data_IF_524122758301
#
_entry.id   IF_524122758301
#
_cell.length_a   1.000
_cell.length_b   1.000
_cell.length_c   1.000
_cell.angle_alpha   90.00
_cell.angle_beta   90.00
_cell.angle_gamma   90.00
#
_symmetry.space_group_name_H-M   'P 1'
#
loop_
_entity.id
_entity.type
_entity.pdbx_description
1 polymer ?
#
# COMPACT_ATOMS: atom_id res chain seq x y z
N UNK A 1 14.73 29.10 0.62
CA UNK A 1 14.13 30.90 0.32
C UNK A 1 13.67 30.46 -1.48
N UNK A 2 12.38 30.55 -1.51
CA UNK A 2 11.31 30.61 -2.19
C UNK A 2 10.73 31.85 -2.26
N UNK A 3 10.74 32.62 -3.19
CA UNK A 3 9.70 33.57 -3.66
C UNK A 3 8.30 33.81 -2.96
N UNK A 4 8.54 34.68 -1.99
CA UNK A 4 6.97 34.81 -0.99
C UNK A 4 6.01 35.40 -1.85
N UNK A 5 5.81 35.15 -2.97
CA UNK A 5 4.87 35.86 -4.03
C UNK A 5 2.95 35.00 -3.25
N UNK A 6 2.79 36.14 -2.22
CA UNK A 6 1.16 35.87 -2.24
C UNK A 6 0.23 35.67 -3.50
N UNK A 7 0.09 34.24 -3.77
CA UNK A 7 -0.49 33.87 -4.63
C UNK A 7 -2.00 33.95 -4.31
N UNK A 8 -2.42 34.55 -5.67
CA UNK A 8 -3.97 34.46 -5.40
C UNK A 8 -5.01 33.19 -5.50
N UNK A 9 -5.55 33.10 -5.01
CA UNK A 9 -6.24 31.99 -4.32
C UNK A 9 -7.30 31.91 -6.00
N UNK A 10 -7.43 30.75 -6.43
CA UNK A 10 -8.17 30.83 -7.49
C UNK A 10 -9.30 29.70 -7.95
N UNK A 11 -10.26 29.95 -9.03
CA UNK A 11 -11.34 28.47 -8.78
C UNK A 11 -10.08 27.34 -9.96
N UNK A 12 -10.50 26.48 -10.22
CA UNK A 12 -10.20 25.34 -10.89
C UNK A 12 -9.91 25.61 -12.37
N UNK A 13 -10.80 26.94 -12.97
CA UNK A 13 -10.89 28.03 -14.19
C UNK A 13 -9.93 28.97 -14.27
N UNK A 14 -9.14 29.22 -12.75
CA UNK A 14 -8.01 30.36 -12.57
C UNK A 14 -8.30 31.45 -12.78
N UNK A 15 -9.92 31.49 -12.09
CA UNK A 15 -10.35 33.24 -11.92
C UNK A 15 -10.23 33.43 -10.29
N UNK A 16 -9.31 34.89 -10.49
CA UNK A 16 -9.65 35.01 -9.00
C UNK A 16 -10.57 34.91 -7.50
N UNK A 17 -10.37 34.30 -6.75
CA UNK A 17 -10.71 34.15 -5.55
C UNK A 17 -11.04 35.16 -4.80
N UNK A 18 -12.66 35.78 -4.55
CA UNK A 18 -12.52 37.07 -4.13
C UNK A 18 -12.67 36.84 -2.42
N UNK A 19 -12.98 36.02 -1.59
CA UNK A 19 -12.64 35.76 -0.40
C UNK A 19 -12.52 34.30 0.02
N UNK A 20 -11.84 33.73 0.59
CA UNK A 20 -11.56 32.39 1.54
C UNK A 20 -12.21 32.43 2.55
N UNK A 21 -12.60 33.48 3.19
CA UNK A 21 -13.27 33.66 4.67
C UNK A 21 -14.85 33.72 4.96
N UNK A 22 -15.27 33.98 3.49
CA UNK A 22 -16.81 34.74 3.52
C UNK A 22 -17.19 34.57 2.57
N UNK A 23 -18.50 33.58 2.73
CA UNK A 23 -19.47 33.25 1.27
C UNK A 23 -20.26 34.35 1.33
N UNK A 24 -20.62 34.72 -0.09
CA UNK A 24 -21.84 35.58 -0.58
C UNK A 24 -22.61 35.21 -0.51
N UNK A 25 -23.26 36.36 0.53
CA UNK A 25 -24.61 36.64 1.06
C UNK A 25 -25.61 37.70 0.53
N UNK A 26 -27.23 37.76 0.80
CA UNK A 26 -27.86 39.09 0.56
C UNK A 26 -27.79 39.78 1.70
N UNK A 27 -26.63 40.90 2.17
CA UNK A 27 -26.31 41.49 3.19
C UNK A 27 -25.63 40.81 4.25
N UNK A 28 -25.34 41.17 5.38
CA UNK A 28 -24.45 40.78 5.96
C UNK A 28 -25.30 39.82 7.31
N UNK A 29 -26.44 39.66 7.23
CA UNK A 29 -27.49 38.53 8.36
C UNK A 29 -28.58 38.18 7.35
N UNK A 30 -28.22 38.41 5.60
CA UNK A 30 -29.18 37.27 5.00
C UNK A 30 -28.47 35.94 4.52
N UNK A 31 -29.12 35.53 3.68
CA UNK A 31 -28.87 33.71 3.49
C UNK A 31 -27.49 34.10 2.16
N UNK A 32 -27.20 32.82 2.39
CA UNK A 32 -26.10 32.59 1.38
C UNK A 32 -26.58 32.24 -0.12
N UNK A 33 -26.33 33.06 -1.28
CA UNK A 33 -26.94 32.76 -2.78
C UNK A 33 -26.39 31.54 -3.34
N UNK A 34 -27.16 30.81 -3.60
CA UNK A 34 -26.91 29.71 -4.91
C UNK A 34 -25.56 30.27 -5.86
N UNK A 35 -25.39 31.79 -6.47
CA UNK A 35 -24.60 31.61 -7.39
C UNK A 35 -23.60 32.28 -6.75
N UNK A 36 -23.02 31.67 -5.59
CA UNK A 36 -21.91 31.54 -4.86
C UNK A 36 -20.59 29.85 -5.35
N UNK A 37 -20.61 30.83 -6.91
CA UNK A 37 -19.88 29.38 -7.45
C UNK A 37 -18.62 29.15 -6.92
N UNK A 38 -18.19 29.86 -6.28
CA UNK A 38 -16.87 29.73 -5.47
C UNK A 38 -16.90 28.46 -4.56
N UNK A 39 -17.61 29.17 -3.48
CA UNK A 39 -18.55 27.98 -2.41
C UNK A 39 -19.13 26.83 -2.78
N UNK A 40 -19.59 26.92 -3.88
CA UNK A 40 -19.99 25.74 -4.68
C UNK A 40 -19.48 24.62 -4.91
N UNK A 41 -18.14 25.42 -5.80
CA UNK A 41 -16.64 24.23 -5.97
C UNK A 41 -16.10 24.08 -4.89
N UNK A 42 -15.57 24.66 -3.93
CA UNK A 42 -15.40 24.17 -2.95
C UNK A 42 -15.56 22.99 -2.00
N UNK A 43 -16.94 23.13 -2.13
CA UNK A 43 -17.47 22.43 -0.88
C UNK A 43 -17.76 20.77 -2.06
N UNK A 44 -18.07 21.35 -3.43
CA UNK A 44 -17.99 19.97 -4.53
C UNK A 44 -16.56 19.20 -4.64
N UNK A 45 -15.74 19.80 -4.08
CA UNK A 45 -14.48 19.14 -4.47
C UNK A 45 -14.35 18.79 -2.89
N UNK A 46 -14.22 19.60 -2.21
CA UNK A 46 -13.95 18.29 -0.06
C UNK A 46 -15.37 17.28 -0.16
N UNK A 47 -15.99 17.24 -0.67
CA UNK A 47 -17.46 16.53 -0.72
C UNK A 47 -16.78 15.36 -1.23
N UNK A 48 -15.72 15.00 -2.43
CA UNK A 48 -15.29 14.38 -3.24
C UNK A 48 -13.88 13.65 -3.10
N UNK A 49 -13.26 14.28 -1.98
CA UNK A 49 -12.17 13.88 -1.56
C UNK A 49 -11.38 12.36 -1.09
N UNK A 50 -12.71 11.79 -1.00
CA UNK A 50 -12.84 10.89 0.09
C UNK A 50 -12.68 9.40 -1.44
N UNK A 51 -11.98 8.58 -1.66
CA UNK A 51 -11.71 6.92 -2.34
C UNK A 51 -12.26 6.54 -1.69
N UNK A 52 -11.81 5.05 -2.20
CA UNK A 52 -12.04 3.69 -1.30
C UNK A 52 -10.85 3.50 -1.16
N UNK A 53 -11.07 2.72 -0.05
CA UNK A 53 -9.57 2.20 0.70
C UNK A 53 -9.01 0.96 0.16
N UNK A 54 -8.23 0.39 -0.07
CA UNK A 54 -7.39 -0.70 -0.31
C UNK A 54 -7.72 -2.02 0.28
N UNK A 55 -8.52 -3.09 0.10
CA UNK A 55 -8.94 -3.94 0.86
C UNK A 55 -7.95 -5.24 -0.17
N UNK A 56 -7.09 -6.09 0.96
CA UNK A 56 -6.51 -5.41 2.27
C UNK A 56 -5.80 -4.42 2.40
N UNK A 57 -4.97 -4.11 3.06
CA UNK A 57 -3.73 -3.12 2.88
C UNK A 57 -4.09 -1.48 3.01
N UNK A 58 -4.91 -1.06 3.53
CA UNK A 58 -5.39 0.01 3.66
C UNK A 58 -4.57 1.20 4.13
N UNK A 59 -3.92 1.06 5.18
CA UNK A 59 -3.00 1.53 6.01
C UNK A 59 -1.42 1.22 5.94
N UNK A 60 -0.87 2.50 5.07
CA UNK A 60 0.42 2.21 4.76
C UNK A 60 1.04 3.62 4.85
N UNK A 61 2.46 3.65 4.42
CA UNK A 61 3.30 4.64 3.66
C UNK A 61 4.31 3.98 2.82
N UNK A 62 5.29 5.12 2.27
CA UNK A 62 6.13 4.69 0.98
C UNK A 62 6.99 5.90 0.89
N UNK A 63 8.05 5.60 0.38
CA UNK A 63 9.73 6.01 -0.38
C UNK A 63 9.59 6.04 -1.18
N UNK A 64 10.21 6.89 -2.22
CA UNK A 64 10.84 6.28 -3.76
C UNK A 64 12.51 6.48 -3.49
N UNK A 65 13.34 5.34 -4.13
CA UNK A 65 14.51 4.87 -3.85
C UNK A 65 15.50 4.49 -5.25
N UNK A 66 16.11 3.85 -4.91
CA UNK A 66 16.91 3.39 -6.14
C UNK A 66 17.28 1.51 -5.61
N UNK A 67 17.05 0.80 -6.70
CA UNK A 67 17.81 -0.65 -6.52
C UNK A 67 18.70 -0.31 -7.82
N UNK A 68 20.06 -1.13 -7.12
CA UNK A 68 21.29 -1.49 -7.97
C UNK A 68 21.49 -2.52 -7.72
N UNK A 69 21.96 -3.17 -8.95
CA UNK A 69 22.91 -4.82 -9.50
C UNK A 69 24.04 -5.04 -9.25
N UNK A 70 24.79 -5.30 -8.02
CA UNK A 70 26.05 -5.57 -7.31
C UNK A 70 26.61 -6.78 -8.23
N UNK A 71 25.71 -7.96 -8.60
CA UNK A 71 25.89 -8.77 -8.48
C UNK A 71 25.93 -9.93 -9.89
N UNK A 72 26.39 -10.62 -10.78
CA UNK A 72 26.06 -11.47 -12.08
C UNK A 72 25.18 -12.42 -12.04
N UNK A 73 23.96 -11.79 -12.56
CA UNK A 73 22.70 -13.18 -12.17
C UNK A 73 22.06 -13.21 -13.78
N UNK A 74 23.12 -12.89 -14.84
CA UNK A 74 22.09 -13.27 -16.18
C UNK A 74 22.44 -14.37 -16.39
N UNK A 75 23.28 -15.66 -16.10
CA UNK A 75 22.80 -16.84 -16.16
C UNK A 75 21.49 -17.47 -16.00
N UNK A 76 20.73 -16.76 -14.88
CA UNK A 76 19.11 -17.04 -14.61
C UNK A 76 18.22 -16.20 -15.21
N UNK A 77 18.76 -15.25 -15.52
CA UNK A 77 17.58 -14.14 -16.16
C UNK A 77 18.07 -13.49 -17.02
N UNK A 78 17.18 -12.60 -18.54
CA UNK A 78 17.36 -11.97 -19.24
C UNK A 78 16.87 -10.46 -18.78
N UNK A 79 16.36 -10.33 -17.78
CA UNK A 79 15.49 -9.37 -17.43
C UNK A 79 16.48 -7.60 -16.88
N UNK A 80 16.54 -6.82 -17.61
CA UNK A 80 17.33 -5.73 -18.18
C UNK A 80 17.86 -5.31 -16.51
N UNK A 81 16.63 -4.83 -16.21
CA UNK A 81 16.79 -4.19 -14.63
C UNK A 81 17.49 -5.25 -13.47
N UNK A 82 17.71 -6.39 -13.53
CA UNK A 82 18.46 -7.03 -13.08
C UNK A 82 20.00 -7.58 -13.56
N UNK A 83 20.87 -6.81 -14.53
CA UNK A 83 21.87 -7.26 -15.26
C UNK A 83 23.01 -6.25 -14.26
N UNK A 84 24.35 -6.80 -14.21
CA UNK A 84 24.84 -6.34 -13.29
C UNK A 84 25.38 -5.02 -13.28
N UNK A 85 25.90 -4.06 -12.54
CA UNK A 85 25.34 -2.59 -12.62
C UNK A 85 24.33 -1.14 -13.28
N UNK A 86 23.51 -2.26 -13.50
CA UNK A 86 21.95 -1.59 -13.62
C UNK A 86 21.22 -0.77 -12.46
N UNK A 87 21.67 0.45 -12.30
CA UNK A 87 20.49 0.79 -11.48
C UNK A 87 19.36 1.48 -11.62
N UNK A 88 18.08 0.82 -10.94
CA UNK A 88 16.73 1.51 -11.36
C UNK A 88 16.00 1.99 -11.08
N UNK A 89 15.42 3.11 -10.56
CA UNK A 89 14.36 3.89 -9.95
C UNK A 89 12.99 3.14 -9.59
N UNK A 90 12.76 3.56 -8.12
CA UNK A 90 11.98 2.53 -7.36
C UNK A 90 10.62 3.13 -6.64
N UNK A 91 9.94 2.61 -6.11
CA UNK A 91 9.08 3.15 -5.11
C UNK A 91 8.58 1.90 -4.36
N UNK A 92 8.82 1.77 -2.77
CA UNK A 92 8.28 1.20 -2.11
C UNK A 92 7.00 1.69 -1.12
N UNK A 93 6.06 0.90 -0.89
CA UNK A 93 4.99 0.63 -0.24
C UNK A 93 5.02 -0.32 1.07
N UNK A 94 4.84 -0.01 2.26
CA UNK A 94 4.53 -0.53 3.50
C UNK A 94 2.98 -0.55 3.76
N UNK A 95 3.16 -1.40 4.77
CA UNK A 95 1.50 -1.18 5.12
C UNK A 95 1.35 -2.37 6.28
N UNK A 96 0.44 -2.06 7.15
CA UNK A 96 -0.48 -3.76 7.47
C UNK A 96 -1.44 -4.18 6.98
N UNK A 97 -2.87 -5.17 7.47
CA UNK A 97 -3.54 -5.73 6.23
C UNK A 97 -4.63 -5.55 6.73
N UNK A 98 -4.77 -5.71 8.25
CA UNK A 98 -6.57 -6.03 8.70
C UNK A 98 -7.12 -4.63 8.69
N UNK A 99 -6.99 -3.57 8.95
CA UNK A 99 -7.23 -2.36 9.43
C UNK A 99 -7.36 -1.26 8.50
N UNK A 100 -8.62 -0.45 8.77
CA UNK A 100 -8.26 0.49 7.51
C UNK A 100 -7.84 1.77 7.76
N UNK A 101 -7.70 2.71 6.97
CA UNK A 101 -6.75 3.62 6.58
C UNK A 101 -6.26 4.48 7.95
N UNK A 102 -7.27 4.67 9.11
CA UNK A 102 -6.89 5.31 10.24
C UNK A 102 -7.03 4.48 11.52
N UNK A 103 -6.34 2.84 10.90
CA UNK A 103 -5.75 1.79 12.28
C UNK A 103 -4.64 1.80 12.53
N UNK A 104 -4.04 1.56 14.24
CA UNK A 104 -2.74 1.94 14.28
C UNK A 104 -1.85 1.25 13.57
N UNK A 105 -0.57 1.61 13.16
CA UNK A 105 0.61 0.84 12.23
C UNK A 105 1.44 -0.30 13.16
N UNK A 106 0.99 -0.24 15.01
CA UNK A 106 1.79 -1.42 15.42
C UNK A 106 0.76 -2.59 15.74
N UNK A 107 -0.48 -2.62 15.27
CA UNK A 107 -1.38 -3.63 15.22
C UNK A 107 -0.64 -4.71 15.00
N UNK A 108 -0.40 -6.32 15.55
CA UNK A 108 0.00 -7.39 15.60
C UNK A 108 -0.95 -8.34 14.33
N UNK A 109 0.25 -8.08 12.85
CA UNK A 109 -0.07 -8.24 11.51
C UNK A 109 1.11 -8.14 10.78
N UNK A 110 0.94 -8.99 9.83
CA UNK A 110 1.61 -8.87 8.65
C UNK A 110 2.11 -7.79 8.19
N UNK A 111 3.02 -7.21 7.77
CA UNK A 111 3.24 -6.09 6.83
C UNK A 111 3.47 -6.56 5.71
N UNK A 112 2.98 -5.72 4.47
CA UNK A 112 3.44 -5.42 3.03
C UNK A 112 4.44 -5.09 2.82
N UNK A 113 5.06 -5.43 2.06
CA UNK A 113 6.58 -5.21 1.49
C UNK A 113 6.16 -4.97 0.08
N UNK A 114 5.78 -3.91 -0.58
CA UNK A 114 5.42 -4.07 -2.18
C UNK A 114 6.20 -2.47 -3.17
N UNK A 115 7.12 -3.51 -3.81
CA UNK A 115 8.14 -2.64 -4.53
C UNK A 115 7.83 -2.62 -5.64
N UNK A 116 7.96 -1.43 -6.59
CA UNK A 116 7.93 -1.11 -7.98
C UNK A 116 9.03 -0.83 -8.70
N UNK A 117 9.69 -1.28 -9.62
CA UNK A 117 11.18 -1.20 -10.35
C UNK A 117 10.64 -0.58 -11.44
N UNK A 118 10.92 0.99 -11.74
CA UNK A 118 10.81 1.74 -13.05
C UNK A 118 11.72 0.88 -14.23
N UNK A 119 12.00 -0.25 -14.75
CA UNK A 119 12.71 -0.79 -15.71
C UNK A 119 12.41 -0.04 -17.27
N UNK A 120 13.27 -0.44 -17.86
CA UNK A 120 13.63 -0.23 -19.19
C UNK A 120 12.16 -0.87 -19.83
N UNK A 121 12.11 -1.74 -19.78
CA UNK A 121 10.95 -2.82 -19.97
C UNK A 121 9.56 -2.68 -19.90
N UNK A 122 9.51 -1.54 -19.21
CA UNK A 122 8.14 -1.71 -18.13
C UNK A 122 8.48 -1.91 -16.65
N UNK A 123 7.41 -1.57 -15.81
CA UNK A 123 7.13 -1.29 -14.24
C UNK A 123 7.03 -3.08 -14.37
N UNK A 124 8.17 -3.06 -13.10
CA UNK A 124 8.35 -4.52 -12.78
C UNK A 124 7.63 -4.44 -11.12
N UNK A 125 6.68 -4.82 -10.72
CA UNK A 125 6.28 -4.98 -9.73
C UNK A 125 6.39 -6.51 -8.68
N UNK A 126 6.93 -6.11 -7.39
CA UNK A 126 7.37 -7.34 -6.76
C UNK A 126 6.43 -6.95 -5.32
N UNK A 127 5.35 -7.73 -5.33
CA UNK A 127 4.09 -7.10 -4.48
C UNK A 127 4.37 -8.01 -3.37
N UNK A 128 5.33 -8.17 -2.69
CA UNK A 128 5.48 -8.85 -1.21
C UNK A 128 5.13 -8.60 -0.03
N UNK A 129 6.01 -9.67 0.98
CA UNK A 129 5.72 -9.16 2.29
C UNK A 129 6.37 -9.10 3.31
N UNK A 130 6.07 -8.88 4.47
CA UNK A 130 7.54 -9.44 5.47
C UNK A 130 7.31 -10.98 6.02
N UNK A 131 7.01 -11.44 5.57
CA UNK A 131 6.53 -12.70 5.85
C UNK A 131 7.01 -13.62 4.30
N UNK A 132 7.81 -15.07 4.64
CA UNK A 132 8.36 -15.98 3.60
C UNK A 132 6.93 -16.73 3.07
N UNK A 133 6.23 -16.94 3.52
CA UNK A 133 4.95 -17.64 3.76
C UNK A 133 3.91 -17.29 4.04
N UNK A 134 2.55 -17.74 3.94
CA UNK A 134 0.84 -17.07 3.55
C UNK A 134 0.39 -17.79 4.14
N UNK A 135 -1.38 -17.68 4.60
CA UNK A 135 -1.89 -18.27 5.75
C UNK A 135 -2.84 -19.17 4.59
N UNK A 136 -3.10 -19.18 3.32
CA UNK A 136 -3.88 -20.08 2.78
C UNK A 136 -2.96 -20.33 1.39
N UNK A 137 -2.94 -21.21 0.53
CA UNK A 137 -2.22 -21.94 -0.16
C UNK A 137 -3.40 -22.03 -1.83
N UNK A 138 -4.47 -21.54 -1.91
CA UNK A 138 -5.40 -21.59 -2.60
C UNK A 138 -6.58 -19.95 -2.36
N UNK A 139 -6.62 -19.32 -3.27
CA UNK A 139 -6.92 -17.61 -3.77
C UNK A 139 -8.71 -17.97 -3.40
N UNK A 140 -9.27 -19.12 -3.46
CA UNK A 140 -10.36 -19.24 -3.15
C UNK A 140 -10.97 -18.90 -1.41
N UNK A 141 -9.93 -19.37 -0.97
CA UNK A 141 -10.10 -18.90 0.71
C UNK A 141 -9.72 -17.60 1.15
N UNK A 142 -8.94 -17.35 0.15
CA UNK A 142 -8.71 -15.68 0.65
C UNK A 142 -9.30 -14.55 1.14
N UNK A 143 -10.78 -14.59 0.61
CA UNK A 143 -11.64 -13.37 0.89
C UNK A 143 -12.41 -14.09 2.01
N UNK A 144 -12.56 -15.44 2.66
CA UNK A 144 -12.99 -15.90 3.35
C UNK A 144 -11.80 -15.51 5.19
N UNK A 145 -10.55 -15.55 4.87
CA UNK A 145 -9.38 -15.02 5.71
C UNK A 145 -9.63 -13.50 5.83
N UNK A 146 -9.70 -12.66 4.70
CA UNK A 146 -10.18 -11.57 4.91
C UNK A 146 -10.95 -10.85 5.90
N UNK A 147 -11.86 -11.22 6.13
CA UNK A 147 -13.02 -11.15 6.49
C UNK A 147 -12.93 -11.36 7.98
N UNK A 148 -12.87 -12.58 8.17
CA UNK A 148 -12.18 -13.39 9.34
C UNK A 148 -11.32 -12.46 10.25
N UNK A 149 -9.99 -11.73 9.61
CA UNK A 149 -9.37 -10.73 10.01
C UNK A 149 -10.19 -9.17 10.24
N UNK A 150 -11.53 -9.14 9.72
CA UNK A 150 -11.71 -7.69 10.12
C UNK A 150 -12.99 -7.62 10.45
N UNK A 151 -14.17 -6.56 10.42
CA UNK A 151 -15.00 -7.08 11.64
C UNK A 151 -16.15 -7.56 11.45
N UNK A 152 -16.99 -7.98 12.20
CA UNK A 152 -18.25 -8.96 12.16
C UNK A 152 -19.49 -7.99 11.86
N UNK A 153 -20.39 -8.07 10.36
CA UNK A 153 -21.16 -7.66 9.59
C UNK A 153 -22.29 -6.98 10.53
N UNK A 154 -23.15 -7.91 12.43
CA UNK A 154 -23.86 -7.11 12.91
C UNK A 154 -23.34 -6.09 13.85
N UNK A 155 -22.05 -6.02 14.41
CA UNK A 155 -21.56 -5.01 14.63
C UNK A 155 -20.94 -4.49 15.12
N UNK A 156 -19.85 -4.65 13.87
CA UNK A 156 -18.96 -3.92 13.01
C UNK A 156 -17.52 -4.00 13.88
N UNK A 157 -17.11 -5.08 14.90
CA UNK A 157 -16.39 -5.31 15.70
C UNK A 157 -15.17 -6.26 15.42
N UNK A 158 -14.29 -6.11 15.60
CA UNK A 158 -12.99 -7.28 15.08
C UNK A 158 -13.71 -8.35 15.95
N UNK A 159 -13.59 -9.61 15.98
CA UNK A 159 -13.58 -10.66 16.69
C UNK A 159 -12.70 -11.39 16.57
N UNK A 160 -12.16 -11.92 17.96
CA UNK A 160 -10.96 -13.01 18.52
C UNK A 160 -11.57 -14.55 17.92
N UNK A 161 -13.21 -14.87 18.21
CA UNK A 161 -13.37 -16.09 18.15
C UNK A 161 -13.52 -16.33 16.72
N UNK A 162 -13.91 -15.24 15.05
CA UNK A 162 -13.87 -15.22 14.07
C UNK A 162 -12.53 -15.63 13.64
N UNK A 163 -11.78 -15.13 14.46
CA UNK A 163 -10.18 -15.03 13.59
C UNK A 163 -9.87 -16.68 13.85
N UNK A 164 -9.56 -17.10 15.41
CA UNK A 164 -9.41 -18.39 15.22
C UNK A 164 -10.42 -19.64 15.12
N UNK A 165 -11.42 -19.43 14.78
CA UNK A 165 -12.55 -20.04 13.80
C UNK A 165 -11.98 -20.51 12.79
N UNK A 166 -11.65 -19.53 11.95
CA UNK A 166 -11.23 -19.75 10.51
C UNK A 166 -9.89 -20.47 10.67
N UNK A 167 -9.19 -20.11 11.95
CA UNK A 167 -7.30 -20.46 11.62
C UNK A 167 -7.64 -21.72 11.82
N UNK A 168 -8.18 -22.46 12.89
CA UNK A 168 -8.42 -23.58 13.44
C UNK A 168 -9.00 -24.93 12.13
N UNK A 169 -10.07 -24.08 11.56
CA UNK A 169 -10.56 -25.09 10.40
C UNK A 169 -10.11 -25.10 9.20
N UNK A 170 -8.33 -24.40 9.15
CA UNK A 170 -8.35 -23.59 7.69
C UNK A 170 -6.82 -24.03 8.56
N UNK A 171 -6.23 -25.78 8.86
CA UNK A 171 -5.00 -25.67 9.51
C UNK A 171 -3.77 -25.50 8.81
N UNK A 172 -3.72 -25.50 6.99
CA UNK A 172 -2.66 -24.54 6.30
C UNK A 172 -2.31 -23.23 6.91
N UNK A 173 -3.37 -22.50 7.58
CA UNK A 173 -2.57 -21.50 8.06
C UNK A 173 -1.46 -21.64 9.40
N UNK A 174 -1.06 -22.88 9.76
CA UNK A 174 -0.73 -22.93 10.87
C UNK A 174 0.64 -22.32 11.03
N UNK A 175 1.84 -22.78 9.94
CA UNK A 175 2.80 -21.74 9.27
C UNK A 175 2.55 -20.59 9.83
N UNK A 176 2.33 -19.93 9.29
CA UNK A 176 2.13 -18.08 9.03
C UNK A 176 1.42 -17.43 10.39
N UNK A 177 0.61 -18.65 11.08
CA UNK A 177 -0.05 -17.82 12.25
C UNK A 177 0.75 -17.96 13.42
N UNK A 178 2.18 -19.23 13.41
CA UNK A 178 2.96 -18.94 13.85
C UNK A 178 4.19 -18.32 13.96
N UNK A 179 4.15 -17.70 12.87
CA UNK A 179 4.76 -16.66 12.48
C UNK A 179 4.61 -15.06 12.73
N UNK A 180 3.34 -15.00 12.80
CA UNK A 180 2.54 -13.81 13.14
C UNK A 180 2.42 -13.74 14.34
N UNK A 181 2.55 -14.76 15.77
CA UNK A 181 2.44 -15.15 16.91
C UNK A 181 3.71 -14.87 17.32
N UNK A 182 4.58 -14.95 16.45
CA UNK A 182 6.27 -14.53 17.35
C UNK A 182 6.89 -12.92 17.29
N UNK A 183 7.89 -12.65 17.49
CA UNK A 183 8.01 -10.83 18.07
C UNK A 183 7.97 -10.68 15.81
N UNK A 184 8.16 -11.28 15.32
CA UNK A 184 8.11 -10.67 14.22
C UNK A 184 6.72 -10.17 13.63
N UNK A 185 5.49 -10.51 14.34
CA UNK A 185 4.45 -9.92 14.17
C UNK A 185 4.06 -8.57 14.50
N UNK A 186 4.95 -7.91 15.42
CA UNK A 186 4.90 -6.50 15.64
C UNK A 186 6.54 -5.65 15.43
N UNK A 187 6.87 -5.51 14.48
CA UNK A 187 7.96 -5.11 13.80
C UNK A 187 7.66 -4.01 14.44
N UNK A 188 9.11 -2.82 15.22
CA UNK A 188 8.92 -1.75 15.96
C UNK A 188 9.07 -0.51 14.60
N UNK A 189 9.41 -0.95 13.42
CA UNK A 189 9.03 -0.11 11.91
C UNK A 189 9.50 -1.04 10.94
N UNK A 190 9.23 0.03 9.78
CA UNK A 190 9.38 -0.54 8.48
C UNK A 190 10.73 -1.05 7.72
N UNK A 191 11.59 -0.23 9.04
CA UNK A 191 12.99 -0.19 8.59
C UNK A 191 13.47 -1.77 8.99
N UNK A 192 13.31 -2.39 9.83
CA UNK A 192 13.76 -3.18 11.06
C UNK A 192 13.04 -4.69 10.61
N UNK A 193 12.68 -5.03 9.40
CA UNK A 193 11.84 -6.12 8.69
C UNK A 193 12.44 -6.71 7.30
N UNK A 194 12.37 -7.67 6.87
CA UNK A 194 12.45 -8.38 5.88
C UNK A 194 11.57 -7.92 5.06
N UNK A 195 12.18 -8.02 3.78
CA UNK A 195 10.87 -8.02 2.51
C UNK A 195 10.91 -9.60 2.00
N UNK A 196 9.81 -10.34 1.65
CA UNK A 196 9.79 -11.68 1.00
C UNK A 196 8.99 -11.24 -0.23
N UNK A 197 9.27 -12.26 -1.34
CA UNK A 197 8.02 -12.55 -2.68
C UNK A 197 7.02 -13.39 -2.11
N UNK A 198 7.63 -13.88 -1.03
CA UNK A 198 6.56 -15.30 -0.92
C UNK A 198 6.58 -16.38 -1.48
N UNK A 199 5.91 -15.96 -2.41
CA UNK A 199 5.60 -17.02 -4.04
C UNK A 199 7.24 -17.24 -4.52
N UNK A 200 6.97 -18.42 -5.14
CA UNK A 200 8.34 -19.15 -6.16
C UNK A 200 7.52 -18.17 -7.36
N UNK A 201 8.78 -17.65 -8.09
CA UNK A 201 8.32 -17.41 -9.75
C UNK A 201 9.78 -17.99 -10.32
N UNK A 202 9.22 -17.34 -11.51
CA UNK A 202 10.50 -17.72 -12.48
C UNK A 202 10.84 -16.69 -13.43
N UNK A 203 12.43 -17.38 -12.63
CA UNK A 203 13.40 -16.50 -14.38
C UNK A 203 13.36 -17.14 -15.22
N UNK A 204 13.76 -16.50 -16.55
CA UNK A 204 14.11 -17.08 -17.85
C UNK A 204 15.35 -16.58 -18.50
N UNK A 205 16.69 -17.32 -18.70
CA UNK A 205 17.56 -16.26 -19.46
C UNK A 205 17.56 -16.41 -21.08
N UNK A 206 18.73 -15.51 -21.59
CA UNK A 206 18.82 -15.28 -22.99
C UNK A 206 18.85 -16.53 -23.89
N UNK A 207 19.16 -17.89 -23.31
CA UNK A 207 18.85 -19.43 -24.41
C UNK A 207 17.35 -19.75 -23.88
N UNK A 208 16.62 -19.20 -22.72
CA UNK A 208 15.06 -19.26 -22.19
C UNK A 208 15.17 -20.78 -21.48
N UNK A 209 16.39 -20.99 -20.94
CA UNK A 209 16.22 -22.21 -19.44
C UNK A 209 15.31 -21.49 -18.58
N UNK A 210 15.00 -22.30 -17.94
CA UNK A 210 13.98 -22.15 -16.40
C UNK A 210 14.06 -22.24 -15.58
N UNK A 211 14.24 -21.00 -14.73
CA UNK A 211 14.67 -21.29 -12.97
C UNK A 211 13.67 -20.49 -11.52
N UNK A 212 13.57 -21.52 -10.96
CA UNK A 212 12.66 -21.41 -9.97
C UNK A 212 13.21 -20.07 -9.03
N UNK A 213 12.60 -19.29 -8.66
CA UNK A 213 13.26 -18.11 -7.91
C UNK A 213 12.09 -17.45 -6.51
N UNK A 214 13.09 -17.53 -5.34
CA UNK A 214 12.17 -16.43 -4.48
C UNK A 214 13.33 -15.21 -3.70
N UNK A 215 12.24 -14.54 -3.91
CA UNK A 215 12.70 -12.46 -3.75
C UNK A 215 12.99 -12.82 -2.01
N UNK A 216 14.30 -12.15 -1.63
CA UNK A 216 14.42 -12.09 -0.57
C UNK A 216 15.18 -10.88 0.14
N UNK A 217 14.59 -9.80 0.38
CA UNK A 217 15.12 -8.03 0.76
C UNK A 217 15.31 -8.37 2.04
N UNK A 218 16.99 -8.57 2.67
CA UNK A 218 17.10 -8.53 4.10
C UNK A 218 17.54 -6.76 4.45
N UNK A 219 16.83 -6.61 5.19
CA UNK A 219 17.73 -5.19 5.81
C UNK A 219 18.63 -5.65 6.54
N UNK A 220 19.46 -4.40 6.24
CA UNK A 220 20.82 -4.21 6.40
C UNK A 220 21.30 -4.32 7.78
#
# INVERSE_FOLDING_TARGET
MTDDIRTTHTTTGGEPYPSDEHSLSVGSDGPIVLHDHFLMEQMAAFNREMIPDRQPHAKGGGAFGHFEVTEDVSKYTKAKFLQKGVKTDMVARFSTVAGESGSPDTWRDPRGFALKFYTEEGNFDMVGNNTPVFFVRDPMKFQHFIHSQKRRADNGLRDHDMQWDFWTQSPESAHQVTWLMGDRGVPATWRHMNGYSSHTYMWVNEDGERFWVKYHFKTD
#
